data_IF_525030299104
#
_entry.id   IF_525030299104
#
_cell.length_a   1.000
_cell.length_b   1.000
_cell.length_c   1.000
_cell.angle_alpha   90.00
_cell.angle_beta   90.00
_cell.angle_gamma   90.00
#
_symmetry.space_group_name_H-M   'P 1'
#
loop_
_entity.id
_entity.type
_entity.pdbx_description
1 polymer ?
#
# COMPACT_ATOMS: atom_id res chain seq x y z
N UNK A 1 11.38 8.22 16.55
CA UNK A 1 10.66 7.43 15.67
C UNK A 1 10.96 6.77 14.14
N UNK A 2 11.19 5.24 14.00
CA UNK A 2 11.62 4.66 13.28
C UNK A 2 10.71 4.64 11.93
N UNK A 3 11.17 5.01 10.69
CA UNK A 3 10.49 4.80 9.54
C UNK A 3 11.69 4.27 8.56
N UNK A 4 11.11 3.59 7.49
CA UNK A 4 12.07 2.44 6.61
C UNK A 4 11.28 3.01 5.21
N UNK A 5 11.82 2.85 4.20
CA UNK A 5 11.93 3.64 2.73
C UNK A 5 11.53 2.43 2.27
N UNK A 6 10.90 2.24 1.16
CA UNK A 6 11.06 1.16 -0.45
C UNK A 6 10.77 2.19 -1.33
N UNK A 7 11.76 1.64 -2.52
CA UNK A 7 11.51 2.24 -3.67
C UNK A 7 11.56 1.37 -5.17
N UNK A 8 10.86 1.41 -5.81
CA UNK A 8 10.74 0.25 -7.01
C UNK A 8 10.84 1.22 -8.34
N UNK A 9 11.34 1.08 -8.87
CA UNK A 9 11.42 2.00 -10.32
C UNK A 9 10.52 1.92 -11.50
N UNK A 10 10.08 2.82 -12.08
CA UNK A 10 8.72 2.51 -13.00
C UNK A 10 7.56 3.36 -11.98
N UNK A 11 6.49 4.00 -13.38
CA UNK A 11 5.33 4.46 -12.65
C UNK A 11 4.60 3.23 -11.73
N UNK A 12 4.01 3.57 -10.67
CA UNK A 12 3.13 2.54 -9.84
C UNK A 12 4.03 1.40 -9.41
N UNK A 13 5.21 1.42 -9.81
CA UNK A 13 6.12 0.03 -9.49
C UNK A 13 5.69 -0.41 -7.92
N UNK A 14 6.20 1.04 -7.03
CA UNK A 14 6.10 0.55 -5.21
C UNK A 14 4.42 0.26 -5.14
N UNK A 15 3.31 0.96 -5.66
CA UNK A 15 2.23 0.65 -5.21
C UNK A 15 1.76 -0.71 -5.82
N UNK A 16 2.09 -1.45 -6.99
CA UNK A 16 2.24 -3.21 -7.26
C UNK A 16 2.89 -4.29 -6.10
N UNK A 17 4.02 -3.45 -5.93
CA UNK A 17 4.81 -4.20 -5.26
C UNK A 17 4.11 -4.58 -3.39
N UNK A 18 3.72 -3.25 -3.36
CA UNK A 18 3.18 -3.35 -1.92
C UNK A 18 1.30 -4.05 -1.98
N UNK A 19 0.71 -3.76 -2.85
CA UNK A 19 -0.46 -4.87 -2.81
C UNK A 19 -0.08 -6.30 -3.64
N UNK A 20 1.40 -6.84 -4.16
CA UNK A 20 1.47 -7.91 -4.42
C UNK A 20 1.81 -8.74 -2.53
N UNK A 21 2.75 -7.89 -1.48
CA UNK A 21 3.27 -7.84 -0.52
C UNK A 21 2.26 -8.25 0.26
N UNK A 22 1.11 -7.63 0.76
CA UNK A 22 -0.33 -7.47 1.42
C UNK A 22 -0.97 -8.87 0.67
N UNK A 23 -1.39 -9.20 -0.18
CA UNK A 23 -1.28 -10.05 -1.19
C UNK A 23 -1.19 -11.98 -0.77
N UNK A 24 0.06 -11.24 -0.63
CA UNK A 24 0.69 -12.54 -0.30
C UNK A 24 1.21 -12.90 1.56
N UNK A 25 0.58 -11.92 2.05
CA UNK A 25 0.57 -12.15 3.51
C UNK A 25 -0.36 -12.96 3.96
N UNK A 26 -1.49 -11.88 2.78
CA UNK A 26 -2.87 -12.82 3.19
C UNK A 26 -3.14 -13.92 3.18
N UNK A 27 -2.30 -14.46 2.18
CA UNK A 27 -2.73 -16.30 1.08
C UNK A 27 -1.40 -17.01 2.61
N UNK A 28 -0.91 -16.33 3.25
CA UNK A 28 -0.01 -16.89 4.21
C UNK A 28 -0.78 -16.75 5.59
N UNK A 29 -1.93 -16.31 5.40
CA UNK A 29 -2.62 -16.32 6.77
C UNK A 29 -2.73 -15.41 7.94
N UNK A 30 -1.50 -14.15 7.37
CA UNK A 30 -1.36 -13.26 7.78
C UNK A 30 -2.50 -12.21 7.90
N UNK A 31 -2.81 -11.19 8.50
CA UNK A 31 -3.66 -9.92 8.62
C UNK A 31 -2.66 -8.75 8.23
N UNK A 32 -2.58 -8.51 7.20
CA UNK A 32 -2.04 -7.38 6.95
C UNK A 32 -3.10 -6.08 7.55
N UNK A 33 -2.93 -4.83 7.95
CA UNK A 33 -3.29 -3.76 8.46
C UNK A 33 -2.80 -2.49 7.62
N UNK A 34 -3.76 -1.89 7.06
CA UNK A 34 -3.02 -0.46 6.89
C UNK A 34 -3.99 0.13 5.37
N UNK A 35 -3.40 0.44 4.48
CA UNK A 35 -3.71 1.37 3.19
C UNK A 35 -3.26 0.30 1.90
N UNK A 36 -2.73 -0.16 0.90
CA UNK A 36 -2.41 0.18 0.00
C UNK A 36 -2.87 0.64 -1.37
N UNK A 37 -2.21 1.53 -1.78
CA UNK A 37 -3.03 2.10 -3.29
C UNK A 37 -3.17 0.81 -4.27
N UNK A 38 -4.54 0.32 -5.21
CA UNK A 38 -4.83 -0.24 -6.28
C UNK A 38 -4.40 0.16 -7.60
N UNK A 39 -4.08 -0.78 -8.76
CA UNK A 39 -4.16 0.06 -10.26
C UNK A 39 -5.58 -0.47 -10.55
N UNK A 40 -6.61 0.10 -11.06
CA UNK A 40 -7.61 0.06 -11.46
C UNK A 40 -7.74 0.04 -12.84
N UNK A 41 -7.32 -1.04 -13.40
CA UNK A 41 -7.36 -1.23 -14.91
C UNK A 41 -8.67 -0.33 -15.81
N UNK A 42 -8.83 0.12 -15.21
CA UNK A 42 -9.92 1.00 -15.98
C UNK A 42 -9.17 1.56 -17.10
N UNK A 43 -10.05 1.13 -18.81
CA UNK A 43 -9.62 2.12 -20.07
C UNK A 43 -10.12 3.65 -19.73
N UNK A 44 -9.51 4.94 -19.61
CA UNK A 44 -9.89 5.88 -19.26
C UNK A 44 -9.54 6.14 -18.06
N UNK A 45 -8.90 5.87 -17.33
CA UNK A 45 -8.13 6.16 -16.11
C UNK A 45 -7.74 7.58 -16.11
N UNK A 46 -8.12 8.29 -15.91
CA UNK A 46 -7.21 9.77 -15.89
C UNK A 46 -5.98 9.86 -15.08
N UNK A 47 -4.70 10.25 -15.54
CA UNK A 47 -3.57 10.17 -14.76
C UNK A 47 -3.68 10.17 -13.52
N UNK A 48 -4.66 10.68 -12.47
CA UNK A 48 -4.29 10.99 -11.35
C UNK A 48 -5.62 10.26 -10.51
N UNK A 49 -6.00 9.63 -11.18
CA UNK A 49 -7.12 8.51 -10.33
C UNK A 49 -6.08 7.59 -9.13
N UNK A 50 -6.73 7.44 -8.44
CA UNK A 50 -6.14 6.76 -7.04
C UNK A 50 -7.15 6.37 -6.24
N UNK A 51 -7.26 4.85 -6.22
CA UNK A 51 -7.99 3.73 -5.32
C UNK A 51 -7.11 3.10 -4.20
N UNK A 52 -7.47 3.47 -2.86
CA UNK A 52 -6.88 2.74 -1.62
C UNK A 52 -7.79 1.26 -1.15
N UNK A 53 -7.27 0.25 -1.55
CA UNK A 53 -7.56 -0.88 -0.77
C UNK A 53 -7.42 -0.72 0.74
N UNK A 54 -8.59 -0.91 1.85
CA UNK A 54 -8.11 -0.82 3.39
C UNK A 54 -7.93 -2.64 3.58
N UNK A 55 -7.28 -2.65 4.24
CA UNK A 55 -6.80 -4.10 4.59
C UNK A 55 -7.16 -4.32 6.11
N UNK A 56 -7.59 -5.49 6.03
CA UNK A 56 -7.59 -6.99 5.53
C UNK A 56 -8.39 -7.05 4.34
N UNK A 57 -9.61 -6.57 4.80
CA UNK A 57 -10.75 -6.87 3.90
C UNK A 57 -11.64 -6.34 3.76
N UNK A 58 -11.36 -4.84 3.86
CA UNK A 58 -12.32 -3.63 4.06
C UNK A 58 -12.80 -2.93 2.13
N UNK A 59 -13.37 -1.77 2.32
CA UNK A 59 -13.85 -1.56 0.75
C UNK A 59 -12.19 -1.00 0.36
N UNK A 60 -12.41 -0.65 -1.15
CA UNK A 60 -12.10 0.09 -2.02
C UNK A 60 -11.97 1.66 -1.90
N UNK A 61 -11.44 2.64 -1.69
CA UNK A 61 -11.93 3.92 -1.15
C UNK A 61 -11.06 4.58 -2.64
N UNK A 62 -12.04 5.64 -3.53
CA UNK A 62 -11.64 6.44 -4.64
C UNK A 62 -11.30 7.93 -3.51
N UNK A 63 -9.98 8.07 -4.12
CA UNK A 63 -9.61 9.37 -2.78
C UNK A 63 -9.13 10.51 -4.19
N UNK A 64 -9.63 10.37 -4.74
CA UNK A 64 -9.14 11.79 -6.33
C UNK A 64 -10.69 12.53 -6.29
N UNK A 65 -10.71 13.88 -6.23
CA UNK A 65 -11.50 14.27 -6.42
C UNK A 65 -11.82 14.74 -8.01
N UNK A 66 -13.05 14.29 -8.39
CA UNK A 66 -13.62 14.77 -9.96
C UNK A 66 -13.39 16.25 -9.72
N UNK A 67 -12.88 17.10 -10.90
CA UNK A 67 -12.50 18.47 -10.97
C UNK A 67 -13.72 18.91 -12.13
N UNK A 68 -14.41 18.12 -12.71
CA UNK A 68 -15.05 18.24 -14.12
C UNK A 68 -13.91 18.08 -15.08
N UNK A 69 -14.27 17.77 -16.44
CA UNK A 69 -13.78 17.94 -17.60
C UNK A 69 -13.17 18.75 -18.30
N UNK A 70 -11.86 18.51 -18.69
CA UNK A 70 -10.57 19.46 -19.04
C UNK A 70 -10.06 19.77 -17.67
N UNK A 71 -10.13 19.40 -16.74
CA UNK A 71 -9.32 19.53 -15.50
C UNK A 71 -7.53 18.93 -15.65
N UNK A 72 -6.57 19.70 -15.85
CA UNK A 72 -5.46 19.27 -15.94
C UNK A 72 -5.02 18.77 -14.71
N UNK A 73 -5.57 19.16 -13.39
CA UNK A 73 -4.86 18.21 -12.31
C UNK A 73 -5.76 17.70 -11.51
N UNK A 74 -5.57 16.60 -10.28
CA UNK A 74 -6.47 16.50 -9.63
C UNK A 74 -6.21 16.87 -8.29
N UNK A 75 -6.98 16.67 -7.20
CA UNK A 75 -7.15 16.81 -5.83
C UNK A 75 -7.52 15.79 -5.09
N UNK A 76 -6.89 15.51 -3.93
CA UNK A 76 -7.16 14.65 -3.07
C UNK A 76 -8.18 14.97 -2.02
N UNK A 77 -9.57 14.17 -2.57
CA UNK A 77 -10.74 13.94 -1.74
C UNK A 77 -10.56 13.68 -0.33
N UNK A 78 -9.98 14.92 0.35
CA UNK A 78 -10.35 14.83 1.82
C UNK A 78 -11.43 13.73 2.87
N UNK A 79 -12.35 14.44 2.06
CA UNK A 79 -13.90 13.57 2.48
C UNK A 79 -13.98 12.10 2.42
N UNK A 80 -13.23 12.04 1.60
CA UNK A 80 -13.64 10.13 1.02
C UNK A 80 -12.76 9.79 2.01
N UNK A 81 -11.40 10.22 2.26
CA UNK A 81 -10.85 10.03 3.38
C UNK A 81 -11.68 9.76 5.05
N UNK A 82 -12.11 10.78 5.40
CA UNK A 82 -12.72 11.24 6.58
C UNK A 82 -14.24 10.34 7.01
N UNK A 83 -14.77 10.52 5.92
CA UNK A 83 -15.95 10.17 5.83
C UNK A 83 -16.31 8.03 6.10
N UNK A 84 -14.83 7.68 5.95
CA UNK A 84 -14.81 5.92 5.97
C UNK A 84 -14.23 5.51 7.14
N UNK A 85 -15.26 4.38 7.85
CA UNK A 85 -14.75 4.12 9.20
C UNK A 85 -13.95 3.16 9.25
N UNK A 86 -12.01 3.28 8.85
CA UNK A 86 -10.94 2.84 9.35
C UNK A 86 -10.80 2.52 10.50
N UNK A 87 -11.41 1.07 10.77
CA UNK A 87 -10.91 0.57 12.14
C UNK A 87 -9.40 0.42 12.52
N UNK A 88 -9.01 1.94 12.65
CA UNK A 88 -7.55 2.23 13.83
C UNK A 88 -7.47 0.86 14.71
N UNK A 89 -7.14 -0.40 14.34
CA UNK A 89 -6.74 -1.69 15.71
C UNK A 89 -5.03 -1.02 15.50
N UNK A 90 -4.56 -0.46 16.41
CA UNK A 90 -3.55 -0.58 17.11
C UNK A 90 -2.82 -1.75 17.13
N UNK A 91 -2.36 -2.33 15.92
CA UNK A 91 -1.44 -3.19 15.44
C UNK A 91 -0.19 -2.75 16.47
N UNK A 92 -0.05 -3.29 17.67
CA UNK A 92 0.88 -3.44 18.39
C UNK A 92 1.99 -4.43 18.13
N UNK A 93 3.05 -3.41 17.08
CA UNK A 93 4.13 -4.67 16.71
C UNK A 93 4.94 -4.97 17.89
N UNK A 94 4.79 -6.23 18.43
CA UNK A 94 5.08 -6.60 19.92
C UNK A 94 6.51 -6.49 19.31
N UNK A 95 7.20 -5.71 19.94
CA UNK A 95 8.95 -5.59 19.81
C UNK A 95 9.26 -6.58 20.48
N UNK A 96 8.91 -7.37 21.40
CA UNK A 96 9.57 -8.01 22.56
C UNK A 96 9.45 -9.74 21.74
N UNK A 97 8.71 -9.87 20.93
CA UNK A 97 8.75 -11.03 19.95
C UNK A 97 9.35 -11.15 18.71
N UNK A 98 10.43 -11.42 18.64
CA UNK A 98 11.77 -11.25 17.67
C UNK A 98 12.05 -9.87 16.76
N UNK A 99 13.57 -10.11 17.67
CA UNK A 99 14.20 -8.84 16.97
C UNK A 99 14.19 -8.69 15.41
N UNK A 100 13.69 -7.16 15.22
CA UNK A 100 13.54 -6.60 14.36
C UNK A 100 14.87 -6.81 13.09
N UNK A 101 15.66 -7.21 13.11
CA UNK A 101 16.90 -7.46 13.03
C UNK A 101 16.84 -8.75 12.12
N UNK A 102 16.37 -9.35 11.95
CA UNK A 102 15.67 -10.67 10.95
C UNK A 102 14.59 -10.32 10.24
N UNK A 103 13.82 -9.27 10.16
CA UNK A 103 13.00 -8.85 9.04
C UNK A 103 13.61 -8.34 7.59
N UNK A 104 14.68 -8.05 7.62
CA UNK A 104 15.38 -8.12 6.16
C UNK A 104 15.98 -9.33 5.98
N UNK A 105 16.19 -9.95 6.76
CA UNK A 105 17.10 -11.49 6.48
C UNK A 105 16.17 -12.53 5.88
N UNK A 106 14.36 -12.22 6.65
CA UNK A 106 13.67 -13.18 6.22
C UNK A 106 12.96 -12.50 4.79
N UNK A 107 12.65 -11.48 5.13
CA UNK A 107 12.52 -10.87 3.91
C UNK A 107 13.77 -10.90 2.42
N UNK A 108 14.59 -10.99 3.11
CA UNK A 108 16.00 -11.44 1.67
C UNK A 108 15.56 -13.14 1.62
N UNK A 109 15.82 -13.71 2.38
CA UNK A 109 15.70 -15.56 2.49
C UNK A 109 14.86 -15.39 1.43
N UNK A 110 13.51 -15.06 1.53
CA UNK A 110 12.06 -15.16 0.81
C UNK A 110 12.19 -14.23 -0.43
N UNK A 111 12.50 -13.29 -0.60
CA UNK A 111 12.36 -12.29 -1.64
C UNK A 111 13.56 -12.09 -2.25
N UNK A 112 14.64 -12.72 -1.96
CA UNK A 112 16.25 -12.48 -3.18
C UNK A 112 16.08 -12.85 -4.14
N UNK A 113 14.35 -13.76 -4.85
CA UNK A 113 14.57 -14.04 -6.29
C UNK A 113 13.58 -12.89 -6.71
N UNK A 114 13.13 -11.76 -6.22
CA UNK A 114 12.05 -10.82 -6.74
C UNK A 114 12.85 -9.72 -7.16
N UNK A 115 13.27 -9.24 -8.57
CA UNK A 115 14.32 -8.23 -8.92
C UNK A 115 14.46 -6.68 -8.06
N UNK A 116 12.91 -7.05 -7.95
CA UNK A 116 12.17 -5.33 -7.57
C UNK A 116 12.11 -4.75 -6.21
N UNK A 117 13.20 -5.30 -5.37
CA UNK A 117 13.19 -4.43 -4.18
C UNK A 117 14.60 -4.78 -3.40
N UNK A 118 15.07 -2.84 -4.10
CA UNK A 118 16.55 -2.37 -3.04
C UNK A 118 15.99 -2.07 -1.97
N UNK A 119 16.13 -2.43 -0.71
CA UNK A 119 15.87 -1.77 0.67
C UNK A 119 16.94 -0.79 0.43
N UNK A 120 16.67 0.58 0.97
CA UNK A 120 17.73 1.92 1.22
C UNK A 120 17.88 1.63 2.81
N UNK A 121 18.98 1.86 3.27
CA UNK A 121 19.53 1.85 4.51
C UNK A 121 18.83 3.21 5.43
#
# INVERSE_FOLDING_TARGET
MSIATITAEGRGATDRLLSAVAARLAAEGRRPVGVVKTITGRPFADHCDMDLQVLPDGPVIRITQDLGAHSASCRLDAGALEARPWRSRSVSADRRRRPWSNLSRWVRRRWARTPAVRAVR
#
